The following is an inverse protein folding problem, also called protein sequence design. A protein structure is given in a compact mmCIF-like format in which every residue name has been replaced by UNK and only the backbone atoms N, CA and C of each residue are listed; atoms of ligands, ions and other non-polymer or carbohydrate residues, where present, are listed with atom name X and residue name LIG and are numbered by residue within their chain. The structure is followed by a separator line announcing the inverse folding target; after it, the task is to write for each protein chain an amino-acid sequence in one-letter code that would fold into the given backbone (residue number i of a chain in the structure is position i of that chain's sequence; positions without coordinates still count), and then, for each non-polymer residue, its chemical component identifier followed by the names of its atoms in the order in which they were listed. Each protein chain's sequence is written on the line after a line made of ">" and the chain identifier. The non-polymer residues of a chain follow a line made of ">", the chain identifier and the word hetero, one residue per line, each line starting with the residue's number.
data_IF_789852677199
#
_entry.id   IF_789852677199
#
_cell.length_a   1.000
_cell.length_b   1.000
_cell.length_c   1.000
_cell.angle_alpha   90.00
_cell.angle_beta   90.00
_cell.angle_gamma   90.00
#
_symmetry.space_group_name_H-M   'P 1'
#
loop_
_entity.id
_entity.type
_entity.pdbx_description
1 polymer ?
#
# COMPACT_ATOMS: atom_id res chain seq x y z
N UNK A 1 6.40 60.36 -27.34
CA UNK A 1 6.92 58.64 -26.49
C UNK A 1 7.06 57.98 -27.28
N UNK A 2 8.29 57.68 -28.40
CA UNK A 2 8.48 56.31 -29.17
C UNK A 2 8.56 55.29 -28.27
N UNK A 3 8.04 54.22 -27.93
CA UNK A 3 8.36 53.02 -27.21
C UNK A 3 9.20 52.07 -28.03
N UNK A 4 10.37 52.15 -27.79
CA UNK A 4 11.52 51.23 -28.47
C UNK A 4 11.12 49.33 -28.49
N UNK A 5 10.28 49.02 -29.43
CA UNK A 5 10.28 48.21 -29.40
C UNK A 5 11.93 47.16 -29.38
N UNK A 6 11.79 46.38 -28.27
CA UNK A 6 12.97 45.42 -28.22
C UNK A 6 12.89 44.35 -29.05
N UNK A 7 13.46 44.35 -30.12
CA UNK A 7 13.49 42.60 -30.51
C UNK A 7 13.42 41.74 -29.46
N UNK A 8 12.66 40.48 -29.03
CA UNK A 8 12.66 39.48 -28.79
C UNK A 8 14.23 38.61 -29.09
N UNK A 9 14.30 38.63 -30.20
CA UNK A 9 15.27 37.45 -31.20
C UNK A 9 16.56 37.89 -30.58
N UNK A 10 17.10 39.16 -29.98
CA UNK A 10 18.50 39.66 -29.97
C UNK A 10 19.00 39.31 -28.33
N UNK A 11 17.46 39.42 -27.64
CA UNK A 11 18.02 38.83 -26.43
C UNK A 11 18.19 37.46 -26.02
N UNK A 12 17.09 36.28 -26.89
CA UNK A 12 17.54 34.92 -26.53
C UNK A 12 19.22 34.66 -27.22
N UNK A 13 19.66 35.07 -28.15
CA UNK A 13 20.64 35.19 -28.29
C UNK A 13 22.30 35.71 -27.76
N UNK A 14 21.71 36.70 -27.18
CA UNK A 14 22.86 37.33 -26.04
C UNK A 14 22.57 36.18 -24.60
N UNK A 15 21.80 35.94 -24.64
CA UNK A 15 21.39 35.12 -23.10
C UNK A 15 21.99 33.33 -23.53
N UNK A 16 21.66 32.76 -24.67
CA UNK A 16 22.55 32.05 -25.39
C UNK A 16 23.69 31.66 -25.29
N UNK A 17 24.67 32.88 -25.46
CA UNK A 17 25.91 32.92 -25.82
C UNK A 17 26.17 33.20 -24.35
N UNK A 18 25.73 33.62 -23.17
CA UNK A 18 25.89 34.09 -21.75
C UNK A 18 26.14 32.60 -20.64
N UNK A 19 25.28 32.44 -21.48
CA UNK A 19 24.91 30.54 -20.64
C UNK A 19 25.59 29.63 -21.32
N UNK A 20 26.51 29.60 -22.44
CA UNK A 20 27.04 28.81 -23.10
C UNK A 20 28.58 29.22 -22.21
N UNK A 21 28.49 30.49 -22.50
CA UNK A 21 29.95 30.61 -21.77
C UNK A 21 30.40 29.98 -20.40
N UNK A 22 29.19 30.30 -19.43
CA UNK A 22 29.03 30.18 -18.48
C UNK A 22 29.14 28.85 -18.17
N UNK A 23 28.55 27.97 -18.70
CA UNK A 23 28.47 26.21 -18.84
C UNK A 23 30.23 25.91 -19.30
N UNK A 24 30.82 26.51 -20.21
CA UNK A 24 32.12 26.49 -20.90
C UNK A 24 32.84 26.82 -19.71
N UNK A 25 32.61 27.84 -18.98
CA UNK A 25 33.54 28.04 -17.61
C UNK A 25 33.58 26.76 -16.59
N UNK A 26 32.35 26.65 -16.17
CA UNK A 26 31.55 25.94 -14.89
C UNK A 26 32.27 24.45 -15.36
N UNK A 27 31.92 23.83 -16.34
CA UNK A 27 32.73 22.17 -16.82
C UNK A 27 34.32 22.46 -17.54
N UNK A 28 34.81 23.62 -17.56
CA UNK A 28 36.44 23.84 -17.09
C UNK A 28 36.88 23.97 -15.95
N UNK A 29 36.26 24.24 -15.27
CA UNK A 29 36.75 24.36 -13.42
C UNK A 29 36.51 23.03 -12.93
N UNK A 30 35.24 22.25 -13.00
CA UNK A 30 34.96 21.15 -12.75
C UNK A 30 35.90 19.88 -13.61
N UNK A 31 36.75 20.41 -14.53
CA UNK A 31 37.30 19.50 -15.35
C UNK A 31 38.91 19.87 -14.84
N UNK A 32 39.15 21.05 -14.33
CA UNK A 32 40.45 21.05 -13.54
C UNK A 32 40.19 20.25 -11.93
N UNK A 33 39.02 20.46 -11.51
CA UNK A 33 39.24 19.89 -10.07
C UNK A 33 39.51 18.18 -10.26
N UNK A 34 38.25 17.86 -11.23
CA UNK A 34 38.44 16.39 -11.32
C UNK A 34 39.54 15.94 -11.98
N UNK A 35 41.01 16.65 -12.21
CA UNK A 35 41.70 16.35 -12.80
C UNK A 35 43.27 16.07 -11.75
N UNK A 36 42.31 17.03 -10.54
CA UNK A 36 43.61 16.56 -9.55
C UNK A 36 43.03 15.51 -8.96
N UNK A 37 42.04 14.35 -9.04
CA UNK A 37 41.76 13.31 -8.55
C UNK A 37 41.68 12.14 -9.86
N UNK A 38 42.52 12.10 -11.05
CA UNK A 38 42.63 11.96 -11.97
C UNK A 38 41.81 11.33 -13.07
N UNK A 39 40.70 12.29 -13.46
CA UNK A 39 40.42 12.42 -14.45
C UNK A 39 41.22 12.58 -15.84
N UNK A 40 40.72 12.26 -17.03
CA UNK A 40 39.82 11.47 -17.35
C UNK A 40 40.43 9.44 -17.03
N UNK A 41 41.74 9.14 -16.87
CA UNK A 41 42.52 7.93 -16.92
C UNK A 41 41.52 7.43 -15.54
N UNK A 42 41.24 7.88 -14.64
CA UNK A 42 40.44 7.83 -13.17
C UNK A 42 39.12 7.70 -14.01
N UNK A 43 38.15 6.04 -13.80
CA UNK A 43 36.90 6.51 -14.32
C UNK A 43 35.93 6.67 -12.75
N UNK A 44 36.80 7.01 -11.87
CA UNK A 44 36.20 7.18 -10.34
C UNK A 44 35.78 6.13 -9.14
N UNK A 45 35.51 5.73 -8.29
CA UNK A 45 34.88 5.01 -8.00
C UNK A 45 33.53 4.55 -8.34
N UNK A 46 33.59 3.43 -8.20
CA UNK A 46 32.14 2.49 -8.83
C UNK A 46 31.05 2.93 -8.07
N UNK A 47 29.77 3.64 -8.64
CA UNK A 47 28.75 4.31 -7.50
C UNK A 47 28.31 3.42 -6.95
N UNK A 48 28.32 1.52 -7.75
CA UNK A 48 28.25 0.39 -7.07
C UNK A 48 29.34 -0.47 -7.10
N UNK A 49 30.47 -0.19 -6.05
CA UNK A 49 31.00 -1.61 -5.85
C UNK A 49 30.25 -2.95 -6.56
N UNK A 50 30.59 -3.29 -7.84
CA UNK A 50 30.34 -4.67 -8.01
C UNK A 50 31.27 -5.58 -7.50
N UNK A 51 31.22 -6.07 -5.96
CA UNK A 51 31.81 -7.33 -5.56
C UNK A 51 31.20 -8.57 -6.63
N UNK A 52 31.95 -8.44 -7.76
CA UNK A 52 31.63 -9.91 -8.96
C UNK A 52 32.51 -10.87 -8.45
N UNK A 53 32.49 -11.36 -7.33
CA UNK A 53 32.72 -13.06 -6.93
C UNK A 53 31.98 -13.35 -5.59
N UNK A 54 30.75 -14.15 -6.28
CA UNK A 54 29.92 -14.19 -4.79
C UNK A 54 28.49 -13.22 -4.72
N UNK A 55 27.67 -12.31 -5.86
CA UNK A 55 26.51 -12.14 -5.43
C UNK A 55 25.83 -12.94 -4.54
N UNK A 56 25.73 -12.18 -3.87
CA UNK A 56 24.07 -12.82 -3.17
C UNK A 56 22.83 -13.19 -3.98
N UNK A 57 22.40 -13.99 -4.37
CA UNK A 57 21.34 -14.30 -5.02
C UNK A 57 20.02 -13.92 -4.68
N UNK A 58 20.31 -13.40 -3.63
CA UNK A 58 19.07 -12.72 -3.01
C UNK A 58 19.08 -11.08 -3.27
N UNK A 59 20.40 -10.17 -3.33
CA UNK A 59 20.69 -8.80 -3.32
C UNK A 59 20.47 -8.68 -5.05
N UNK A 60 21.20 -9.67 -5.89
CA UNK A 60 20.23 -10.01 -7.59
C UNK A 60 18.99 -9.55 -7.36
N UNK A 61 18.31 -10.43 -6.73
CA UNK A 61 16.88 -10.68 -6.53
C UNK A 61 16.17 -9.31 -6.30
N UNK A 62 16.60 -8.59 -5.18
CA UNK A 62 15.71 -7.66 -5.15
C UNK A 62 16.15 -6.06 -5.85
N UNK A 63 17.35 -6.18 -6.38
CA UNK A 63 17.38 -5.16 -7.54
C UNK A 63 16.89 -5.38 -8.72
N UNK A 64 16.55 -6.82 -8.99
CA UNK A 64 15.77 -6.94 -10.33
C UNK A 64 13.91 -6.56 -9.89
N UNK A 65 13.71 -6.37 -8.79
CA UNK A 65 12.30 -6.00 -8.23
C UNK A 65 12.12 -4.44 -8.82
N UNK A 66 10.22 -4.26 -9.31
CA UNK A 66 10.31 -3.18 -10.12
C UNK A 66 9.92 -2.05 -8.70
N UNK A 67 9.71 -0.76 -9.05
CA UNK A 67 9.73 0.51 -7.85
C UNK A 67 8.26 0.74 -7.98
N UNK A 68 7.68 0.63 -6.80
CA UNK A 68 6.39 1.26 -6.77
C UNK A 68 6.61 2.87 -7.12
N UNK A 69 5.88 2.85 -8.37
CA UNK A 69 6.35 4.21 -8.37
C UNK A 69 4.77 5.46 -7.94
N UNK A 70 5.10 6.06 -7.14
CA UNK A 70 3.87 7.08 -5.92
C UNK A 70 3.90 8.37 -6.44
N UNK A 71 4.83 8.84 -7.48
CA UNK A 71 5.27 10.15 -7.84
C UNK A 71 3.97 10.99 -8.05
N UNK A 72 3.68 11.72 -7.28
CA UNK A 72 2.65 12.89 -7.28
C UNK A 72 1.92 12.96 -9.40
N UNK A 73 0.52 12.77 -9.61
CA UNK A 73 0.51 13.15 -10.49
C UNK A 73 0.43 14.56 -11.00
N UNK A 74 0.90 14.75 -12.71
CA UNK A 74 1.82 16.26 -12.95
C UNK A 74 0.33 17.30 -12.27
N UNK A 75 0.55 17.97 -11.15
CA UNK A 75 -0.17 18.98 -10.51
C UNK A 75 -0.79 20.05 -11.55
N UNK A 76 -2.41 19.16 -11.73
CA UNK A 76 -3.52 20.67 -12.70
C UNK A 76 -4.59 20.66 -11.14
N UNK A 77 -4.23 22.23 -10.80
CA UNK A 77 -5.17 22.73 -10.23
C UNK A 77 -6.64 23.03 -10.29
N UNK A 78 -7.53 22.09 -10.28
CA UNK A 78 -8.84 22.29 -10.82
C UNK A 78 -9.20 23.69 -10.04
N UNK A 79 -9.01 23.96 -9.13
CA UNK A 79 -9.64 25.28 -8.18
C UNK A 79 -8.49 25.89 -7.32
N UNK A 80 -8.77 27.49 -6.63
CA UNK A 80 -7.85 28.21 -6.17
C UNK A 80 -7.34 27.55 -4.98
N UNK A 81 -8.55 26.88 -3.98
CA UNK A 81 -7.70 25.90 -3.20
C UNK A 81 -6.82 24.98 -3.45
N UNK A 82 -6.87 24.20 -4.37
CA UNK A 82 -6.11 23.76 -5.04
C UNK A 82 -4.72 24.45 -5.47
N UNK A 83 -4.86 25.23 -5.93
CA UNK A 83 -3.81 25.97 -6.57
C UNK A 83 -2.87 26.54 -5.35
N UNK A 84 -3.57 26.52 -4.29
CA UNK A 84 -2.82 27.51 -2.91
C UNK A 84 -2.20 25.90 -1.68
N UNK A 85 -2.77 25.10 -2.18
CA UNK A 85 -2.40 23.89 -0.90
C UNK A 85 -1.93 22.98 -1.58
N UNK A 86 -1.90 23.07 -3.36
CA UNK A 86 -1.80 21.53 -3.85
C UNK A 86 -2.74 20.86 -4.55
N UNK A 87 -2.30 20.17 -5.23
CA UNK A 87 -3.68 19.23 -5.88
C UNK A 87 -3.94 17.93 -4.61
N UNK A 88 -5.12 17.54 -4.64
CA UNK A 88 -5.17 16.56 -3.82
C UNK A 88 -4.59 15.15 -4.04
N UNK A 89 -3.97 14.89 -2.74
CA UNK A 89 -2.79 13.66 -3.13
C UNK A 89 -3.62 12.75 -2.58
N UNK A 90 -3.94 11.78 -3.34
CA UNK A 90 -4.48 10.50 -2.81
C UNK A 90 -4.00 9.74 -2.47
N UNK A 91 -3.76 8.77 -1.38
CA UNK A 91 -3.23 7.77 -0.79
C UNK A 91 -3.03 6.32 -2.14
N UNK A 92 -1.31 6.49 -3.04
CA UNK A 92 -1.81 5.33 -4.03
C UNK A 92 -0.96 3.93 -3.01
N UNK A 93 -1.81 3.25 -2.01
CA UNK A 93 -1.37 2.51 -1.50
C UNK A 93 -1.16 1.33 -2.15
N UNK A 94 0.14 0.08 -2.13
CA UNK A 94 -0.24 -1.08 -3.03
C UNK A 94 -1.58 -2.01 -2.05
N UNK A 95 -2.19 -2.20 -3.41
CA UNK A 95 -3.25 -3.20 -2.95
C UNK A 95 -2.68 -4.30 -3.19
N UNK A 96 -3.61 -5.21 -2.07
CA UNK A 96 -3.86 -6.92 -1.86
C UNK A 96 -4.84 -7.40 -3.32
N UNK A 97 -4.17 -7.93 -3.37
CA UNK A 97 -5.47 -9.00 -4.03
C UNK A 97 -5.60 -10.41 -3.83
N UNK A 98 -7.15 -10.51 -3.11
CA UNK A 98 -7.49 -12.03 -2.40
C UNK A 98 -8.34 -12.62 -3.87
N UNK A 99 -7.75 -13.95 -3.32
CA UNK A 99 -8.46 -15.27 -4.14
C UNK A 99 -8.44 -16.40 -3.59
N UNK A 100 -9.97 -17.06 -3.83
CA UNK A 100 -10.09 -18.13 -3.27
C UNK A 100 -9.63 -19.37 -3.65
N UNK A 101 -9.19 -21.04 -3.16
CA UNK A 101 -9.44 -22.09 -4.05
C UNK A 101 -9.31 -22.98 -2.73
N UNK A 102 -10.08 -23.67 -3.71
CA UNK A 102 -10.73 -25.46 -2.76
C UNK A 102 -9.02 -26.15 -2.40
N UNK A 103 -8.34 -25.65 -3.17
CA UNK A 103 -6.81 -26.53 -2.15
C UNK A 103 -6.10 -25.38 -1.45
N UNK A 104 -5.81 -24.45 -1.84
CA UNK A 104 -4.98 -23.82 -0.73
C UNK A 104 -5.15 -23.01 0.67
N UNK A 105 -7.33 -22.62 0.26
CA UNK A 105 -8.09 -22.19 1.08
C UNK A 105 -8.61 -20.49 0.45
N UNK A 106 -9.48 -20.04 1.83
CA UNK A 106 -10.05 -19.05 1.77
C UNK A 106 -9.44 -17.33 1.59
N UNK A 107 -8.34 -17.47 2.86
CA UNK A 107 -7.51 -16.53 2.97
C UNK A 107 -6.59 -16.04 2.34
N UNK A 108 -6.39 -16.24 1.12
CA UNK A 108 -5.53 -16.01 0.31
C UNK A 108 -5.12 -14.61 -0.19
N UNK A 109 -4.21 -14.49 -0.46
CA UNK A 109 -3.91 -13.16 -1.19
C UNK A 109 -2.50 -13.01 -1.69
N UNK A 110 -2.13 -12.29 -2.76
CA UNK A 110 -1.10 -12.41 -3.26
C UNK A 110 -0.53 -10.22 -3.60
N UNK A 111 0.68 -9.87 -3.11
CA UNK A 111 0.94 -8.70 -3.51
C UNK A 111 2.00 -8.52 -4.21
N UNK A 112 1.89 -7.21 -4.98
CA UNK A 112 3.01 -7.71 -6.08
C UNK A 112 4.25 -6.64 -5.67
N UNK A 113 5.50 -7.61 -5.74
CA UNK A 113 6.70 -7.42 -5.13
C UNK A 113 7.38 -5.84 -5.74
N UNK A 114 7.28 -5.17 -4.70
CA UNK A 114 8.25 -3.98 -4.97
C UNK A 114 9.04 -4.01 -4.60
N UNK A 115 10.31 -3.03 -4.62
CA UNK A 115 11.59 -2.83 -3.88
C UNK A 115 11.55 -2.09 -2.71
N UNK A 116 11.00 -0.72 -2.86
CA UNK A 116 10.22 -0.12 -1.83
C UNK A 116 8.92 -0.34 -0.91
N UNK A 117 8.78 -1.23 -0.80
CA UNK A 117 7.71 -2.07 0.62
C UNK A 117 8.15 -1.83 1.63
N UNK A 118 7.01 -1.52 2.74
CA UNK A 118 7.51 -1.62 3.76
C UNK A 118 6.90 -2.34 4.72
N UNK A 119 6.74 -3.32 5.08
CA UNK A 119 5.91 -4.23 6.52
C UNK A 119 6.32 -3.33 7.28
N UNK A 120 5.28 -3.76 8.08
CA UNK A 120 5.06 -4.27 9.77
C UNK A 120 6.15 -4.67 10.24
N UNK A 121 6.75 -4.94 11.25
CA UNK A 121 7.30 -5.90 12.21
C UNK A 121 6.47 -6.42 12.18
N UNK A 122 6.82 -8.16 12.94
CA UNK A 122 5.87 -9.32 13.24
C UNK A 122 5.28 -9.15 14.61
N UNK A 123 6.32 -8.11 15.40
CA UNK A 123 5.86 -7.67 16.71
C UNK A 123 4.21 -7.13 16.42
N UNK A 124 5.12 -5.78 16.43
CA UNK A 124 3.77 -5.21 15.93
C UNK A 124 2.82 -5.39 15.10
N UNK A 125 2.67 -6.55 14.21
CA UNK A 125 1.22 -7.34 13.22
C UNK A 125 0.84 -7.97 14.14
N UNK A 126 1.80 -8.80 14.72
CA UNK A 126 0.84 -9.87 16.00
C UNK A 126 0.27 -8.65 16.83
N UNK A 127 0.73 -7.94 17.72
CA UNK A 127 -0.08 -7.21 18.68
C UNK A 127 -1.71 -6.07 18.28
N UNK A 128 -1.39 -5.67 16.92
CA UNK A 128 -2.42 -5.28 16.43
C UNK A 128 -3.47 -6.45 16.63
N UNK A 129 -2.95 -7.69 15.60
CA UNK A 129 -4.00 -8.56 15.24
C UNK A 129 -4.56 -9.25 16.90
N UNK A 130 -3.83 -9.60 17.92
CA UNK A 130 -4.04 -10.01 19.34
C UNK A 130 -4.99 -8.96 20.12
N UNK A 131 -4.05 -7.82 20.36
CA UNK A 131 -4.47 -6.61 21.22
C UNK A 131 -5.72 -5.81 20.87
N UNK A 132 -5.81 -5.52 19.14
CA UNK A 132 -6.87 -4.62 18.85
C UNK A 132 -8.23 -5.30 18.39
N UNK A 133 -7.86 -6.91 18.34
CA UNK A 133 -8.77 -7.80 17.36
C UNK A 133 -8.95 -7.66 15.97
N UNK A 134 -7.91 -6.69 15.06
CA UNK A 134 -7.59 -6.59 13.87
C UNK A 134 -7.36 -7.72 13.22
N UNK A 135 -8.04 -8.79 12.93
CA UNK A 135 -7.76 -10.20 12.23
C UNK A 135 -7.44 -10.16 10.72
N UNK A 136 -8.30 -9.64 10.30
CA UNK A 136 -8.96 -9.86 8.47
C UNK A 136 -9.04 -8.42 8.07
N UNK A 137 -10.05 -7.52 8.87
CA UNK A 137 -11.15 -6.82 8.00
C UNK A 137 -9.11 -5.28 8.43
N UNK A 138 -8.62 -4.93 7.61
CA UNK A 138 -7.91 -4.40 7.06
C UNK A 138 -7.83 -2.68 7.06
N UNK A 139 -9.64 -2.22 6.70
CA UNK A 139 -10.05 -0.96 6.65
C UNK A 139 -9.95 -0.15 7.32
N UNK A 140 -10.19 -0.87 8.93
CA UNK A 140 -9.62 0.49 9.88
C UNK A 140 -8.21 0.95 10.04
N UNK A 141 -7.07 0.04 9.85
CA UNK A 141 -5.82 0.02 9.79
C UNK A 141 -5.18 1.18 8.48
N UNK A 142 -6.22 0.60 7.10
CA UNK A 142 -5.70 1.99 5.51
C UNK A 142 -6.41 3.31 6.48
N UNK A 143 -7.77 3.57 7.02
CA UNK A 143 -8.23 4.58 7.62
C UNK A 143 -7.15 5.00 8.36
N UNK A 144 -6.53 4.59 9.11
CA UNK A 144 -5.72 5.51 10.02
C UNK A 144 -4.30 5.86 9.35
N UNK A 145 -4.07 5.03 8.23
CA UNK A 145 -2.87 5.17 7.39
C UNK A 145 -2.94 6.71 6.82
N UNK A 146 -4.24 6.48 6.26
CA UNK A 146 -4.20 7.70 5.42
C UNK A 146 -4.76 8.67 6.10
N UNK A 147 -5.24 8.58 7.26
CA UNK A 147 -5.44 10.05 8.23
C UNK A 147 -4.13 10.49 8.68
N UNK A 148 -2.85 9.39 9.12
CA UNK A 148 -1.50 9.74 9.37
C UNK A 148 -0.65 10.34 8.01
N UNK A 149 -1.02 10.21 6.96
CA UNK A 149 -0.45 10.45 5.84
C UNK A 149 -1.03 12.45 5.48
N UNK A 150 -1.87 12.46 5.72
CA UNK A 150 -3.10 13.69 5.56
C UNK A 150 -2.60 14.53 6.47
N UNK A 151 -1.95 13.85 7.87
CA UNK A 151 -1.36 14.64 9.14
C UNK A 151 -0.48 15.45 8.30
N UNK A 152 0.51 14.37 8.04
CA UNK A 152 2.17 14.64 7.76
C UNK A 152 2.20 15.23 6.40
N UNK A 153 1.43 15.70 5.54
CA UNK A 153 1.32 16.64 4.43
C UNK A 153 1.13 18.03 4.92
N UNK A 154 -0.08 17.72 5.37
CA UNK A 154 -0.76 19.02 6.26
C UNK A 154 0.68 20.11 7.39
N UNK A 155 1.15 18.76 8.00
CA UNK A 155 2.24 19.54 9.01
C UNK A 155 3.36 19.78 8.36
N UNK A 156 3.65 19.36 6.35
CA UNK A 156 4.68 20.00 6.04
C UNK A 156 4.61 21.29 5.32
N UNK A 157 3.47 21.12 4.93
CA UNK A 157 2.65 22.29 4.33
C UNK A 157 2.98 23.49 5.50
N UNK A 158 2.57 23.30 7.13
CA UNK A 158 2.93 23.99 7.70
C UNK A 158 4.58 24.40 8.04
N UNK A 159 5.81 23.62 7.58
CA UNK A 159 6.98 24.12 8.02
C UNK A 159 7.23 24.83 7.19
N UNK A 160 6.60 23.88 5.66
CA UNK A 160 7.12 25.04 3.88
C UNK A 160 6.70 26.66 4.27
N UNK A 161 4.99 27.10 5.33
CA UNK A 161 5.15 28.20 5.06
C UNK A 161 5.46 29.29 5.71
N UNK A 162 6.00 28.68 6.85
CA UNK A 162 6.50 28.71 8.29
C UNK A 162 8.37 29.29 7.56
N UNK A 163 9.26 28.44 6.73
CA UNK A 163 10.05 28.73 5.90
C UNK A 163 9.80 29.74 4.84
N UNK A 164 9.14 30.13 4.40
CA UNK A 164 8.96 30.89 3.45
C UNK A 164 8.49 32.49 4.27
N UNK A 165 7.57 32.37 5.45
CA UNK A 165 7.92 33.31 5.90
C UNK A 165 8.40 33.69 6.61
N UNK A 166 9.58 33.33 6.42
CA UNK A 166 10.61 33.43 8.02
C UNK A 166 11.05 35.20 7.85
N UNK A 167 11.46 35.66 6.58
CA UNK A 167 11.43 37.00 6.35
C UNK A 167 10.54 38.26 7.14
N UNK A 168 9.32 37.52 7.18
CA UNK A 168 7.84 38.11 7.27
C UNK A 168 7.71 37.58 9.07
N UNK A 169 7.95 36.96 9.39
CA UNK A 169 7.69 36.49 10.92
C UNK A 169 9.00 37.25 11.82
N UNK A 170 10.08 36.84 10.92
CA UNK A 170 11.60 37.84 11.71
C UNK A 170 11.17 39.44 11.95
N UNK A 171 10.47 39.98 11.46
CA UNK A 171 9.64 41.29 11.55
C UNK A 171 8.72 41.24 13.01
N UNK A 172 8.07 40.51 13.09
CA UNK A 172 6.94 40.81 13.56
C UNK A 172 6.22 39.15 14.04
N UNK A 173 7.24 38.34 14.88
CA UNK A 173 7.00 37.13 15.38
C UNK A 173 5.48 37.14 16.26
N UNK A 174 5.37 37.57 17.22
CA UNK A 174 4.46 37.56 18.58
C UNK A 174 2.87 38.18 17.99
N UNK A 175 2.42 38.25 16.72
CA UNK A 175 1.22 39.53 16.25
C UNK A 175 0.56 38.08 15.58
N UNK A 176 -0.99 38.26 15.81
CA UNK A 176 -1.52 37.16 14.76
C UNK A 176 -1.79 37.43 13.54
N UNK A 177 -1.61 36.50 12.94
CA UNK A 177 -1.30 34.72 13.02
C UNK A 177 -0.29 34.16 13.15
N UNK A 178 0.57 35.12 12.72
CA UNK A 178 2.11 34.33 12.91
C UNK A 178 2.98 33.57 14.10
N UNK A 179 2.05 34.00 15.34
CA UNK A 179 2.44 32.84 16.73
C UNK A 179 2.21 31.55 17.01
N UNK A 180 1.31 31.11 16.06
CA UNK A 180 0.32 29.97 15.60
C UNK A 180 1.51 28.94 14.78
N UNK A 181 1.89 29.26 13.51
CA UNK A 181 2.75 28.93 12.63
C UNK A 181 3.80 28.59 13.65
N UNK A 182 4.88 29.43 14.11
CA UNK A 182 5.87 29.62 14.82
C UNK A 182 5.56 28.64 15.59
N UNK A 183 4.75 28.61 16.67
CA UNK A 183 4.71 27.35 17.37
C UNK A 183 4.26 26.07 17.68
N UNK A 184 3.76 26.08 16.21
CA UNK A 184 3.75 25.18 15.60
C UNK A 184 4.72 24.20 14.85
N UNK A 185 6.08 24.99 14.39
CA UNK A 185 7.16 24.12 14.20
C UNK A 185 8.55 24.00 15.31
N UNK A 186 8.62 25.34 15.91
CA UNK A 186 9.57 25.19 16.80
C UNK A 186 10.10 24.18 17.46
N UNK A 187 9.01 23.36 18.23
CA UNK A 187 9.50 22.27 18.81
C UNK A 187 10.42 21.60 18.09
N UNK A 188 9.67 21.03 17.08
CA UNK A 188 10.86 20.14 16.26
C UNK A 188 12.20 20.42 15.91
N UNK A 189 12.04 22.14 15.09
CA UNK A 189 13.17 23.10 14.69
C UNK A 189 14.51 22.81 16.16
N UNK A 190 13.45 22.89 17.66
CA UNK A 190 14.56 23.30 18.84
C UNK A 190 15.32 21.57 18.79
N UNK A 191 14.51 20.94 19.18
CA UNK A 191 14.80 19.25 19.03
C UNK A 191 16.20 19.26 18.15
N UNK A 192 15.94 19.25 16.97
CA UNK A 192 17.18 19.20 15.39
C UNK A 192 18.09 20.03 15.55
N UNK A 193 18.15 20.93 16.11
CA UNK A 193 19.43 22.34 16.42
C UNK A 193 20.27 21.72 17.35
N UNK A 194 19.28 20.84 18.73
CA UNK A 194 20.25 20.23 19.31
C UNK A 194 21.48 18.99 18.21
N UNK A 195 21.43 18.91 17.26
CA UNK A 195 22.37 18.00 16.41
C UNK A 195 23.16 18.36 15.30
N UNK A 196 22.29 19.30 14.81
CA UNK A 196 22.63 20.30 13.32
C UNK A 196 22.67 21.59 13.65
N UNK A 197 24.28 22.23 13.41
CA UNK A 197 24.48 23.66 13.96
C UNK A 197 24.14 24.48 12.55
N UNK A 198 23.82 25.49 12.79
CA UNK A 198 23.79 26.23 11.11
C UNK A 198 25.03 26.52 10.57
N UNK A 199 25.07 25.97 9.12
CA UNK A 199 25.68 26.79 8.69
C UNK A 199 25.75 27.98 7.86
N UNK A 200 26.62 28.67 7.82
CA UNK A 200 27.01 30.29 7.49
C UNK A 200 25.78 31.25 8.11
N UNK A 201 25.42 30.98 8.97
CA UNK A 201 23.94 31.85 8.92
C UNK A 201 22.84 31.06 8.76
N UNK A 202 22.74 30.26 8.17
CA UNK A 202 21.49 29.89 7.76
C UNK A 202 20.97 28.40 8.23
N UNK A 203 19.78 28.69 9.05
CA UNK A 203 19.02 27.40 9.42
C UNK A 203 18.54 26.76 8.54
N UNK A 204 19.58 25.32 8.49
CA UNK A 204 19.11 24.28 7.55
C UNK A 204 18.11 22.79 8.11
N UNK A 205 18.31 22.90 9.34
CA UNK A 205 17.13 22.52 10.13
C UNK A 205 15.68 22.26 9.73
N UNK A 206 15.17 23.50 9.38
CA UNK A 206 13.60 23.54 8.65
C UNK A 206 13.45 22.76 7.27
N UNK A 207 14.55 23.04 6.30
CA UNK A 207 14.91 21.94 5.52
C UNK A 207 14.95 20.17 5.59
N UNK A 208 15.89 19.97 6.95
CA UNK A 208 15.96 18.92 7.25
C UNK A 208 14.58 18.01 7.64
N UNK A 209 14.01 18.76 8.32
CA UNK A 209 12.55 18.59 9.01
C UNK A 209 11.84 17.91 8.00
N UNK A 210 11.46 19.60 6.71
CA UNK A 210 10.72 18.82 5.39
C UNK A 210 10.86 17.38 4.72
N UNK A 211 12.35 17.34 4.90
CA UNK A 211 12.93 15.94 3.91
C UNK A 211 12.24 14.73 5.35
N UNK A 212 12.74 14.49 6.42
CA UNK A 212 12.07 13.51 7.82
C UNK A 212 10.81 13.53 7.45
N UNK A 213 9.59 14.61 7.09
CA UNK A 213 8.44 14.38 6.60
C UNK A 213 7.96 13.78 5.74
N UNK A 214 8.40 14.30 4.65
CA UNK A 214 8.42 13.34 3.53
C UNK A 214 8.99 11.91 3.18
N UNK A 215 9.92 11.67 4.03
CA UNK A 215 10.42 10.04 3.73
C UNK A 215 9.31 9.28 4.81
N UNK A 216 8.96 10.12 5.93
CA UNK A 216 7.78 9.35 6.75
C UNK A 216 6.31 9.40 6.04
N UNK A 217 6.29 10.28 5.18
CA UNK A 217 4.27 9.91 4.06
C UNK A 217 5.07 9.08 3.28
N UNK A 218 5.96 9.50 2.63
CA UNK A 218 6.97 8.00 1.46
C UNK A 218 6.78 6.84 2.07
N UNK A 219 7.24 6.64 2.89
CA UNK A 219 7.32 5.19 4.31
C UNK A 219 5.64 5.01 3.97
N UNK A 220 4.50 5.49 4.72
CA UNK A 220 3.05 5.46 4.99
C UNK A 220 2.83 5.09 3.44
N UNK A 221 2.92 5.36 2.11
CA UNK A 221 2.83 5.33 1.25
C UNK A 221 2.72 3.81 0.83
N UNK A 222 4.02 3.29 1.46
CA UNK A 222 3.98 1.81 1.08
C UNK A 222 4.26 0.73 1.78
N UNK A 223 3.71 1.49 2.88
CA UNK A 223 3.58 0.55 3.91
C UNK A 223 2.32 -0.36 3.69
N UNK A 224 2.56 -1.25 3.56
CA UNK A 224 1.64 -2.99 3.34
C UNK A 224 1.17 -3.89 4.60
N UNK A 225 0.22 -3.83 4.88
CA UNK A 225 -0.76 -4.66 5.72
C UNK A 225 -0.81 -6.22 5.36
N UNK A 226 -0.60 -7.25 6.17
CA UNK A 226 -0.69 -8.57 5.27
C UNK A 226 -1.28 -9.06 6.56
N UNK A 227 -2.74 -8.81 7.17
CA UNK A 227 -3.48 -9.18 7.94
C UNK A 227 -4.40 -10.40 7.08
N UNK A 228 -4.96 -11.58 7.59
CA UNK A 228 -3.99 -12.03 8.74
C UNK A 228 -3.11 -12.58 9.17
N UNK A 229 -1.74 -12.60 8.54
CA UNK A 229 -0.63 -13.35 8.27
C UNK A 229 0.30 -12.05 9.18
N UNK A 230 1.08 -12.80 9.47
CA UNK A 230 2.49 -12.24 9.80
C UNK A 230 3.59 -11.58 8.64
N UNK A 231 3.94 -10.80 8.80
CA UNK A 231 4.82 -10.19 7.26
C UNK A 231 5.83 -11.40 6.87
N UNK A 232 6.59 -11.88 7.86
CA UNK A 232 7.23 -12.70 7.65
C UNK A 232 6.86 -14.17 7.08
N UNK A 233 6.06 -14.39 6.80
CA UNK A 233 4.92 -15.39 6.00
C UNK A 233 4.77 -15.34 5.12
N UNK A 234 5.29 -14.42 4.05
CA UNK A 234 5.01 -13.97 2.78
C UNK A 234 6.08 -15.23 2.21
N UNK A 235 5.75 -15.75 1.26
CA UNK A 235 6.53 -16.99 -0.01
C UNK A 235 6.55 -15.61 -1.42
N UNK A 236 8.02 -15.47 -1.59
CA UNK A 236 7.97 -15.17 -3.59
C UNK A 236 7.96 -15.94 -4.25
N UNK A 237 7.51 -15.48 -5.10
CA UNK A 237 7.32 -16.63 -6.43
C UNK A 237 6.94 -15.78 -7.25
N UNK A 238 6.46 -16.77 -8.60
CA UNK A 238 6.39 -15.82 -9.88
C UNK A 238 4.76 -16.24 -10.75
N UNK A 239 4.19 -14.94 -10.55
CA UNK A 239 2.68 -15.90 -11.08
C UNK A 239 3.20 -14.77 -12.74
N UNK A 240 1.70 -15.47 -13.15
CA UNK A 240 1.48 -15.26 -14.36
C UNK A 240 0.79 -14.25 -14.36
N UNK A 241 0.64 -13.38 -14.59
CA UNK A 241 -1.35 -12.51 -14.38
C UNK A 241 -0.68 -10.95 -15.20
N UNK A 242 -1.82 -11.74 -16.49
CA UNK A 242 -2.39 -10.85 -17.13
C UNK A 242 -1.04 -11.11 -18.68
N UNK A 243 -0.75 -12.49 -18.48
CA UNK A 243 0.10 -13.03 -19.86
C UNK A 243 1.84 -12.29 -19.65
N UNK A 244 1.68 -11.68 -18.24
CA UNK A 244 3.47 -11.27 -17.84
C UNK A 244 3.90 -11.75 -16.23
N UNK A 245 4.90 -12.56 -16.73
CA UNK A 245 5.67 -12.93 -15.58
C UNK A 245 5.95 -11.87 -14.31
N UNK A 246 5.06 -11.74 -13.37
CA UNK A 246 5.49 -10.91 -11.97
C UNK A 246 5.72 -11.66 -11.09
N UNK A 247 6.67 -11.44 -10.53
CA UNK A 247 7.42 -11.34 -8.94
C UNK A 247 6.33 -10.60 -7.96
N UNK A 248 5.29 -11.80 -7.29
CA UNK A 248 4.87 -11.96 -6.19
C UNK A 248 4.75 -12.11 -4.41
N UNK A 249 4.45 -11.52 -3.18
CA UNK A 249 4.93 -12.12 -2.49
C UNK A 249 3.18 -12.94 -2.09
N UNK A 250 3.30 -14.08 -1.88
CA UNK A 250 1.92 -14.99 -2.08
C UNK A 250 1.92 -15.31 0.19
N UNK A 251 0.81 -14.93 0.29
CA UNK A 251 0.16 -15.86 1.78
C UNK A 251 -1.32 -16.63 1.51
N UNK A 252 -0.49 -17.68 2.00
CA UNK A 252 -2.25 -18.51 1.80
C UNK A 252 -1.75 -20.05 2.74
N UNK A 253 -2.37 -21.05 2.79
CA UNK A 253 -2.86 -21.45 3.84
C UNK A 253 -3.18 -20.91 5.08
N UNK A 254 -2.99 -21.56 6.50
CA UNK A 254 -3.35 -21.11 7.75
C UNK A 254 -2.58 -20.20 8.03
N UNK A 255 -3.15 -18.89 8.79
CA UNK A 255 -2.09 -17.87 8.85
C UNK A 255 -1.45 -18.57 10.22
N UNK A 256 0.04 -18.41 10.81
CA UNK A 256 0.69 -19.19 11.77
C UNK A 256 0.23 -18.69 12.86
N UNK A 257 -0.38 -17.14 13.09
CA UNK A 257 -0.66 -16.63 14.61
C UNK A 257 -2.26 -17.78 14.84
N UNK A 258 -2.92 -18.40 13.90
CA UNK A 258 -3.98 -18.84 14.32
C UNK A 258 -3.86 -20.11 14.82
N UNK A 259 -2.51 -20.98 15.09
CA UNK A 259 -1.97 -22.14 15.66
C UNK A 259 -1.50 -22.04 16.71
N UNK A 260 -0.61 -20.60 16.91
CA UNK A 260 -0.44 -20.39 18.68
C UNK A 260 -1.40 -19.00 19.47
N UNK A 261 -2.52 -18.68 19.03
CA UNK A 261 -3.63 -18.16 19.40
C UNK A 261 -5.31 -18.39 19.12
N UNK A 262 -6.04 -18.53 20.13
CA UNK A 262 -7.20 -18.73 19.36
C UNK A 262 -7.23 -18.02 18.48
N UNK A 263 -8.51 -17.92 17.29
CA UNK A 263 -8.74 -17.90 16.09
C UNK A 263 -10.04 -16.80 16.65
N UNK A 264 -10.01 -15.54 16.42
CA UNK A 264 -11.25 -14.55 17.01
C UNK A 264 -12.54 -15.19 16.96
N UNK A 265 -13.39 -15.19 18.07
CA UNK A 265 -14.70 -15.27 17.60
C UNK A 265 -15.57 -15.06 16.80
N UNK A 266 -15.19 -13.45 16.73
CA UNK A 266 -16.20 -12.82 15.77
C UNK A 266 -15.83 -13.34 13.75
N UNK A 267 -14.75 -13.96 14.00
CA UNK A 267 -14.54 -14.61 12.42
C UNK A 267 -15.41 -16.20 12.76
N UNK A 268 -15.13 -16.94 13.66
CA UNK A 268 -15.69 -17.94 13.75
C UNK A 268 -17.45 -17.91 13.81
N UNK A 269 -17.79 -16.83 14.27
CA UNK A 269 -19.50 -16.64 14.34
C UNK A 269 -19.32 -16.71 12.84
N UNK A 270 -18.64 -15.70 12.17
CA UNK A 270 -19.04 -15.66 10.70
C UNK A 270 -19.00 -16.32 9.47
N UNK A 271 -17.99 -17.59 10.06
CA UNK A 271 -18.13 -18.79 9.27
C UNK A 271 -19.04 -19.82 9.93
N UNK A 272 -19.69 -19.65 11.04
CA UNK A 272 -20.90 -20.10 11.42
C UNK A 272 -22.04 -19.69 10.60
N UNK A 273 -21.96 -18.61 10.22
CA UNK A 273 -23.71 -17.62 10.68
C UNK A 273 -23.56 -17.75 8.99
N UNK A 274 -22.58 -17.09 8.35
CA UNK A 274 -22.14 -16.47 7.37
C UNK A 274 -21.77 -17.34 5.67
N UNK A 275 -20.90 -18.05 6.17
CA UNK A 275 -19.78 -18.46 5.37
C UNK A 275 -19.51 -20.31 5.44
N UNK A 276 -20.77 -21.14 5.76
CA UNK A 276 -20.46 -22.11 6.36
C UNK A 276 -19.34 -23.74 5.18
N UNK A 277 -19.24 -22.99 4.22
CA UNK A 277 -18.50 -23.56 3.37
C UNK A 277 -16.67 -23.45 3.76
N UNK A 278 -16.14 -22.50 3.95
CA UNK A 278 -15.06 -21.85 4.73
C UNK A 278 -14.48 -22.72 6.55
N UNK A 279 -16.50 -22.44 6.73
CA UNK A 279 -15.95 -23.45 7.58
C UNK A 279 -15.31 -25.02 7.80
N UNK A 280 -16.77 -25.76 6.81
CA UNK A 280 -16.20 -27.59 6.18
C UNK A 280 -14.92 -27.46 5.49
N UNK A 281 -14.44 -26.47 5.05
CA UNK A 281 -13.01 -26.83 4.10
C UNK A 281 -11.97 -26.64 5.28
N UNK A 282 -12.38 -25.26 6.70
CA UNK A 282 -11.13 -25.37 7.18
C UNK A 282 -11.38 -26.89 8.73
N UNK A 283 -12.26 -27.16 8.90
CA UNK A 283 -12.53 -28.78 9.63
C UNK A 283 -11.86 -29.62 8.70
N UNK A 284 -12.24 -29.86 7.31
CA UNK A 284 -11.73 -30.90 6.61
C UNK A 284 -10.12 -31.09 6.18
N UNK A 285 -9.30 -29.79 6.07
CA UNK A 285 -8.27 -29.19 5.76
C UNK A 285 -7.38 -29.34 6.97
N UNK A 286 -7.89 -29.18 8.41
CA UNK A 286 -7.07 -28.73 9.30
C UNK A 286 -7.35 -29.46 10.90
N UNK A 287 -8.37 -30.43 10.41
CA UNK A 287 -8.95 -31.37 11.41
C UNK A 287 -7.95 -31.89 12.44
N UNK A 288 -6.54 -32.70 11.71
CA UNK A 288 -5.48 -33.02 13.12
C UNK A 288 -5.12 -32.25 13.60
N UNK A 289 -5.17 -30.85 13.41
CA UNK A 289 -4.30 -29.58 13.98
C UNK A 289 -5.70 -29.43 15.24
N UNK A 290 -5.44 -29.80 16.33
CA UNK A 290 -6.32 -29.64 17.49
C UNK A 290 -7.10 -27.88 18.23
N UNK A 291 -7.23 -27.50 16.90
CA UNK A 291 -7.52 -25.89 16.84
C UNK A 291 -9.23 -25.24 16.91
N UNK A 292 -9.81 -24.83 17.59
CA UNK A 292 -10.81 -24.85 17.90
C UNK A 292 -11.79 -23.88 16.94
N UNK A 293 -12.46 -24.18 15.66
CA UNK A 293 -13.23 -23.51 14.79
C UNK A 293 -14.35 -22.92 15.32
N UNK A 294 -15.03 -23.49 16.16
CA UNK A 294 -16.61 -23.42 16.24
C UNK A 294 -16.90 -22.16 17.59
N UNK A 295 -17.99 -21.26 17.13
CA UNK A 295 -17.81 -20.27 18.16
C UNK A 295 -18.00 -20.57 19.79
N UNK A 296 -17.36 -19.67 20.38
CA UNK A 296 -17.60 -20.13 21.85
C UNK A 296 -19.17 -20.00 22.03
N UNK A 297 -19.66 -20.08 21.96
CA UNK A 297 -21.61 -20.23 22.63
C UNK A 297 -21.91 -21.22 22.30
N UNK A 298 -20.74 -21.89 21.38
CA UNK A 298 -21.78 -23.45 21.05
C UNK A 298 -20.43 -24.42 22.16
N UNK A 299 -19.18 -23.85 22.61
CA UNK A 299 -18.28 -24.75 23.29
C UNK A 299 -18.79 -25.25 24.53
N UNK A 300 -20.02 -24.87 25.36
CA UNK A 300 -20.00 -24.81 26.61
C UNK A 300 -21.34 -26.79 26.22
N UNK A 301 -21.47 -26.36 24.90
CA UNK A 301 -22.29 -27.62 24.96
C UNK A 301 -21.47 -29.04 24.22
N UNK A 302 -20.42 -28.73 24.07
CA UNK A 302 -19.18 -29.99 23.06
C UNK A 302 -18.25 -30.83 24.35
N UNK A 303 -18.56 -30.11 25.46
CA UNK A 303 -18.32 -31.02 26.22
C UNK A 303 -18.67 -32.50 26.60
N UNK A 304 -19.77 -32.31 26.89
CA UNK A 304 -20.37 -34.22 27.81
C UNK A 304 -21.13 -34.62 26.34
N UNK A 305 -21.29 -34.80 25.31
CA UNK A 305 -21.97 -35.74 24.27
C UNK A 305 -21.51 -36.00 23.17
N UNK A 306 -21.38 -37.84 22.61
CA UNK A 306 -21.52 -38.04 21.88
C UNK A 306 -22.97 -37.69 20.63
N UNK A 307 -23.76 -37.42 20.79
CA UNK A 307 -24.81 -36.49 20.44
C UNK A 307 -24.26 -35.49 19.66
N UNK A 308 -24.09 -34.71 19.91
CA UNK A 308 -23.43 -33.42 19.65
C UNK A 308 -22.36 -33.92 17.94
N UNK A 309 -21.71 -34.82 18.07
CA UNK A 309 -21.08 -34.92 16.36
C UNK A 309 -22.54 -35.67 15.75
N UNK A 310 -23.82 -36.66 15.92
CA UNK A 310 -24.34 -36.31 15.62
C UNK A 310 -25.74 -35.70 14.57
N UNK A 311 -25.25 -34.69 15.56
CA UNK A 311 -26.05 -33.52 15.39
C UNK A 311 -25.33 -32.37 14.52
N UNK A 312 -23.95 -32.52 14.08
CA UNK A 312 -23.42 -32.33 13.06
C UNK A 312 -23.03 -32.62 11.87
N UNK A 313 -23.06 -34.73 11.93
CA UNK A 313 -23.55 -35.33 10.63
C UNK A 313 -24.70 -35.00 10.09
N UNK A 314 -25.68 -35.11 11.18
CA UNK A 314 -26.82 -34.43 10.58
C UNK A 314 -27.03 -33.16 10.19
N UNK A 315 -26.57 -32.05 10.55
CA UNK A 315 -26.39 -30.95 10.20
C UNK A 315 -25.71 -30.46 8.29
N UNK A 316 -24.72 -31.28 8.37
CA UNK A 316 -23.67 -32.05 7.13
C UNK A 316 -24.80 -32.47 6.24
N UNK A 317 -25.33 -33.65 6.62
CA UNK A 317 -26.14 -33.99 5.47
C UNK A 317 -27.54 -33.06 5.52
N UNK A 318 -27.61 -32.69 5.98
CA UNK A 318 -28.84 -31.28 5.87
C UNK A 318 -28.67 -30.44 4.79
N UNK A 319 -27.07 -29.90 5.20
CA UNK A 319 -26.37 -28.97 4.23
C UNK A 319 -25.71 -29.62 2.55
N UNK A 320 -25.59 -30.71 2.69
CA UNK A 320 -25.59 -31.48 1.35
C UNK A 320 -27.07 -31.68 0.87
N UNK A 321 -28.51 -32.38 1.51
CA UNK A 321 -29.09 -32.15 0.94
C UNK A 321 -29.81 -30.78 0.24
N UNK A 322 -29.50 -29.67 0.92
CA UNK A 322 -29.85 -28.19 1.07
C UNK A 322 -29.09 -27.60 -0.33
N UNK A 323 -27.84 -27.97 -0.79
CA UNK A 323 -27.02 -28.02 -1.51
C UNK A 323 -27.43 -28.62 -2.70
N UNK A 324 -27.56 -30.00 -2.79
CA UNK A 324 -28.46 -30.96 -3.74
C UNK A 324 -29.52 -30.67 -4.36
N UNK A 325 -30.85 -29.88 -3.07
CA UNK A 325 -31.73 -29.39 -3.53
C UNK A 325 -31.49 -27.82 -4.34
N UNK A 326 -31.06 -27.45 -4.04
CA UNK A 326 -30.73 -25.58 -4.59
C UNK A 326 -29.85 -26.47 -6.05
N UNK A 327 -29.07 -27.19 -6.23
CA UNK A 327 -28.66 -28.04 -7.70
C UNK A 327 -30.26 -28.45 -8.59
N UNK A 328 -30.62 -28.74 -7.96
CA UNK A 328 -31.94 -29.54 -8.52
C UNK A 328 -32.74 -28.77 -8.92
N UNK A 329 -33.59 -27.61 -8.12
CA UNK A 329 -34.10 -26.65 -8.23
C UNK A 329 -33.67 -25.42 -9.69
N UNK A 330 -32.11 -25.39 -9.45
CA UNK A 330 -31.02 -24.73 -10.37
C UNK A 330 -31.50 -25.66 -11.89
N UNK A 331 -31.62 -27.36 -11.79
CA UNK A 331 -31.82 -27.80 -13.01
C UNK A 331 -33.09 -28.14 -13.47
N UNK A 332 -34.35 -28.09 -12.53
CA UNK A 332 -36.00 -27.67 -12.97
C UNK A 332 -35.92 -26.42 -13.13
N UNK A 333 -35.57 -25.65 -12.41
CA UNK A 333 -35.82 -24.73 -13.75
C UNK A 333 -35.45 -23.99 -15.05
N UNK A 334 -34.09 -24.39 -15.15
CA UNK A 334 -33.18 -24.48 -16.52
C UNK A 334 -34.14 -25.37 -17.11
N UNK A 335 -34.85 -26.61 -16.84
CA UNK A 335 -36.08 -27.24 -18.16
C UNK A 335 -37.26 -26.77 -17.86
N UNK A 336 -37.81 -26.48 -16.88
CA UNK A 336 -39.06 -25.60 -17.25
C UNK A 336 -38.89 -24.20 -18.10
N UNK A 337 -37.50 -23.73 -17.87
CA UNK A 337 -37.41 -22.25 -18.96
C UNK A 337 -37.06 -22.83 -19.87
N UNK A 338 -36.39 -23.74 -20.55
CA UNK A 338 -36.18 -24.55 -22.14
C UNK A 338 -37.73 -24.97 -22.45
N UNK A 339 -38.35 -25.55 -21.58
CA UNK A 339 -39.88 -26.28 -21.93
C UNK A 339 -40.50 -24.94 -22.69
N UNK A 340 -40.82 -23.48 -21.76
CA UNK A 340 -41.33 -22.60 -21.90
C UNK A 340 -40.61 -21.52 -22.86
N UNK A 341 -39.34 -21.43 -23.01
CA UNK A 341 -38.85 -21.06 -24.66
C UNK A 341 -39.86 -22.04 -25.49
N UNK A 342 -39.36 -23.10 -25.53
CA UNK A 342 -39.53 -23.82 -26.53
C UNK A 342 -41.02 -23.53 -27.00
N UNK A 343 -42.02 -23.63 -26.28
CA UNK A 343 -43.50 -23.92 -26.60
C UNK A 343 -43.71 -22.14 -27.18
N UNK A 344 -43.42 -20.60 -25.97
CA UNK A 344 -42.81 -19.81 -26.75
C UNK A 344 -42.55 -19.76 -28.14
N UNK A 345 -41.57 -20.12 -28.58
CA UNK A 345 -41.15 -19.69 -29.26
C UNK A 345 -41.51 -20.83 -30.64
N UNK A 346 -42.26 -21.39 -30.14
CA UNK A 346 -43.22 -22.33 -31.31
C UNK A 346 -44.52 -21.83 -31.87
N UNK A 347 -44.95 -20.70 -30.88
CA UNK A 347 -46.26 -19.92 -30.84
C UNK A 347 -45.62 -19.16 -31.91
N UNK A 348 -44.77 -18.45 -31.54
CA UNK A 348 -44.20 -17.33 -32.14
C UNK A 348 -43.59 -17.28 -34.02
N UNK A 349 -43.79 -18.15 -34.06
CA UNK A 349 -42.86 -19.07 -35.31
C UNK A 349 -44.42 -19.24 -35.78
N UNK A 350 -45.58 -19.93 -35.29
CA UNK A 350 -46.65 -20.09 -36.06
C UNK A 350 -47.31 -18.83 -36.00
N UNK A 351 -47.48 -17.47 -35.53
CA UNK A 351 -47.40 -16.62 -35.34
C UNK A 351 -47.44 -15.61 -36.82
N UNK A 352 -46.20 -16.14 -36.86
CA UNK A 352 -45.34 -15.24 -37.64
C UNK A 352 -45.58 -16.19 -39.34
N UNK A 353 -45.94 -17.00 -39.86
CA UNK A 353 -46.05 -18.17 -40.72
C UNK A 353 -47.55 -18.23 -40.83
N UNK A 354 -48.41 -17.75 -40.54
CA UNK A 354 -50.25 -17.73 -40.93
C UNK A 354 -49.83 -15.96 -41.27
#
# INVERSE_FOLDING_TARGET
>A
MKFVTLNTSTFDTNFGNVRDEFYKFITLSFKKMAGLFGYPENPGMPIAYRFRKDADPRAEFLDSLPFHDTWPPIERPENLFSALFGTRLELENVKRHVYESDIEGFYNFYILNYKNLIYLPDSVSRFIQIQLHVSYDIKGLEAIQGGLFFFLILYGSIVMARTNLFWYISVNPYKFPSNFLVAAVDWAEDFLQGFFPAILGVNITSSILLGIVGILADNLNHLVFTMPYLPSEGEETELLINGETKQVVLYHYLPKLWYECPIPNELREYWFNERNDILIFMLNAYYDLRIKFTPDRFQEIIIDDDATIKMLEQAYAKAEILSVYDFLISKDINININQFIQIHFIDLINHFLS
#
